data_IF_718130058710
#
_entry.id   IF_718130058710
#
_cell.length_a   1.000
_cell.length_b   1.000
_cell.length_c   1.000
_cell.angle_alpha   90.00
_cell.angle_beta   90.00
_cell.angle_gamma   90.00
#
_symmetry.space_group_name_H-M   'P 1'
#
loop_
_entity.id
_entity.type
_entity.pdbx_description
1 polymer ?
#
# COMPACT_ATOMS: atom_id res chain seq x y z
N UNK A 1 0.35 -29.18 -32.06
CA UNK A 1 0.46 -28.06 -32.19
C UNK A 1 -0.36 -27.12 -32.79
N UNK A 2 -1.09 -26.98 -33.81
CA UNK A 2 -1.99 -26.07 -34.21
C UNK A 2 -3.48 -26.08 -33.67
N UNK A 3 -3.58 -27.24 -32.60
CA UNK A 3 -5.09 -27.50 -32.04
C UNK A 3 -5.56 -26.19 -30.57
N UNK A 4 -3.85 -25.97 -30.38
CA UNK A 4 -4.23 -25.50 -29.03
C UNK A 4 -4.26 -23.54 -29.26
N UNK A 5 -3.66 -23.29 -30.65
CA UNK A 5 -4.03 -21.82 -30.69
C UNK A 5 -5.34 -21.56 -31.17
N UNK A 6 -6.62 -22.44 -31.68
CA UNK A 6 -7.59 -22.33 -31.77
C UNK A 6 -8.67 -21.62 -30.76
N UNK A 7 -7.91 -22.69 -29.82
CA UNK A 7 -8.74 -22.36 -28.62
C UNK A 7 -8.63 -21.50 -27.54
N UNK A 8 -6.81 -21.23 -27.63
CA UNK A 8 -6.64 -19.54 -27.25
C UNK A 8 -7.60 -18.72 -27.59
N UNK A 9 -7.29 -18.77 -28.83
CA UNK A 9 -8.20 -17.32 -29.69
C UNK A 9 -9.59 -17.24 -29.78
N UNK A 10 -10.38 -18.52 -28.97
CA UNK A 10 -11.86 -18.67 -28.76
C UNK A 10 -11.99 -17.84 -27.76
N UNK A 11 -11.17 -18.12 -26.50
CA UNK A 11 -10.87 -17.96 -25.02
C UNK A 11 -10.85 -16.09 -24.64
N UNK A 12 -9.84 -15.99 -26.07
CA UNK A 12 -9.48 -14.49 -26.07
C UNK A 12 -10.47 -13.57 -26.43
N UNK A 13 -11.55 -13.66 -27.62
CA UNK A 13 -12.46 -13.06 -28.21
C UNK A 13 -13.74 -13.56 -26.54
N UNK A 14 -13.91 -14.27 -26.17
CA UNK A 14 -15.23 -14.34 -25.21
C UNK A 14 -14.42 -13.41 -23.93
N UNK A 15 -13.03 -13.25 -23.93
CA UNK A 15 -12.43 -12.55 -22.70
C UNK A 15 -12.96 -11.11 -23.30
N UNK A 16 -12.56 -10.62 -24.40
CA UNK A 16 -12.58 -9.31 -24.86
C UNK A 16 -14.12 -8.75 -24.78
N UNK A 17 -15.15 -9.80 -25.55
CA UNK A 17 -16.54 -9.32 -25.57
C UNK A 17 -17.06 -9.11 -24.12
N UNK A 18 -16.38 -9.57 -22.61
CA UNK A 18 -16.96 -9.30 -21.37
C UNK A 18 -16.86 -8.30 -20.91
N UNK A 19 -14.91 -8.27 -21.12
CA UNK A 19 -14.51 -6.83 -20.63
C UNK A 19 -14.72 -5.30 -21.69
N UNK A 20 -15.78 -5.94 -22.70
CA UNK A 20 -16.30 -4.44 -23.81
C UNK A 20 -17.63 -4.35 -23.10
N UNK A 21 -17.79 -4.71 -22.61
CA UNK A 21 -19.56 -4.50 -22.34
C UNK A 21 -20.65 -5.07 -23.09
N UNK A 22 -20.40 -5.45 -23.95
CA UNK A 22 -21.26 -5.81 -25.23
C UNK A 22 -22.16 -7.01 -24.87
N UNK A 23 -23.31 -6.78 -25.34
CA UNK A 23 -24.95 -7.27 -24.46
C UNK A 23 -25.19 -8.73 -24.03
N UNK A 24 -25.15 -9.51 -23.33
CA UNK A 24 -25.19 -10.99 -22.79
C UNK A 24 -25.71 -12.22 -23.37
N UNK A 25 -26.49 -11.18 -24.99
CA UNK A 25 -27.29 -11.84 -25.45
C UNK A 25 -27.23 -12.91 -26.46
N UNK A 26 -25.41 -12.56 -26.95
CA UNK A 26 -24.89 -13.11 -27.99
C UNK A 26 -23.57 -14.02 -27.65
N UNK A 27 -23.58 -14.60 -26.23
CA UNK A 27 -22.81 -15.42 -25.98
C UNK A 27 -23.35 -16.64 -26.09
N UNK A 28 -24.07 -17.18 -26.51
CA UNK A 28 -24.45 -18.54 -26.40
C UNK A 28 -23.81 -19.35 -27.80
N UNK A 29 -22.82 -20.19 -27.43
CA UNK A 29 -22.33 -21.12 -28.62
C UNK A 29 -23.52 -21.56 -29.47
N UNK A 30 -23.13 -21.35 -30.72
CA UNK A 30 -23.91 -21.91 -32.06
C UNK A 30 -23.85 -23.77 -31.71
N UNK A 31 -25.31 -24.06 -31.81
CA UNK A 31 -25.82 -25.61 -32.36
C UNK A 31 -24.57 -26.38 -32.75
N UNK A 32 -23.72 -25.60 -33.61
CA UNK A 32 -22.88 -26.30 -34.11
C UNK A 32 -21.19 -26.49 -33.45
N UNK A 33 -21.28 -25.82 -32.56
CA UNK A 33 -20.38 -26.03 -31.42
C UNK A 33 -20.99 -26.60 -30.38
N UNK A 34 -21.44 -26.99 -30.19
CA UNK A 34 -22.33 -28.45 -29.06
C UNK A 34 -22.07 -29.54 -29.78
N UNK A 35 -22.35 -30.16 -31.33
CA UNK A 35 -22.32 -30.91 -31.78
C UNK A 35 -20.47 -31.25 -32.08
N UNK A 36 -19.45 -30.47 -32.02
CA UNK A 36 -18.54 -30.75 -31.87
C UNK A 36 -17.15 -31.10 -30.87
N UNK A 37 -18.34 -30.58 -29.47
CA UNK A 37 -17.60 -31.06 -28.22
C UNK A 37 -18.56 -32.21 -27.91
N UNK A 38 -19.74 -32.50 -27.81
CA UNK A 38 -19.54 -34.02 -27.80
C UNK A 38 -19.35 -34.97 -28.59
N UNK A 39 -18.55 -34.83 -29.45
CA UNK A 39 -18.34 -35.80 -30.15
C UNK A 39 -16.57 -35.74 -29.79
N UNK A 40 -15.93 -34.93 -29.39
CA UNK A 40 -14.71 -34.91 -28.73
C UNK A 40 -14.69 -35.52 -27.33
N UNK A 41 -15.87 -35.41 -27.11
CA UNK A 41 -16.31 -36.14 -25.06
C UNK A 41 -16.32 -37.79 -25.27
N UNK A 42 -16.79 -38.14 -26.59
CA UNK A 42 -17.09 -39.52 -27.18
C UNK A 42 -15.94 -40.01 -27.19
N UNK A 43 -14.72 -39.29 -27.90
CA UNK A 43 -13.25 -39.65 -28.54
C UNK A 43 -12.61 -39.93 -27.58
N UNK A 44 -12.65 -39.12 -26.44
CA UNK A 44 -12.06 -39.10 -24.97
C UNK A 44 -12.09 -40.44 -24.38
N UNK A 45 -14.17 -40.17 -24.10
CA UNK A 45 -14.18 -42.10 -23.17
C UNK A 45 -13.78 -43.29 -24.10
N UNK A 46 -13.68 -43.15 -25.20
CA UNK A 46 -12.75 -44.41 -26.29
C UNK A 46 -11.93 -44.27 -25.77
N UNK A 47 -10.67 -43.68 -25.85
CA UNK A 47 -9.36 -43.60 -25.29
C UNK A 47 -9.18 -43.96 -24.00
N UNK A 48 -9.76 -43.38 -22.61
CA UNK A 48 -9.80 -43.31 -21.41
C UNK A 48 -10.11 -45.46 -20.86
N UNK A 49 -11.59 -46.23 -22.43
CA UNK A 49 -11.53 -47.56 -22.10
C UNK A 49 -10.19 -48.48 -23.09
N UNK A 50 -10.05 -47.85 -23.98
CA UNK A 50 -8.43 -48.34 -24.44
C UNK A 50 -7.67 -48.45 -23.58
N UNK A 51 -7.20 -47.13 -22.57
CA UNK A 51 -5.94 -47.51 -21.85
C UNK A 51 -6.07 -48.74 -20.85
N UNK A 52 -8.00 -48.72 -19.87
CA UNK A 52 -7.87 -49.63 -18.94
C UNK A 52 -7.78 -51.40 -19.35
N UNK A 53 -7.87 -51.45 -20.87
CA UNK A 53 -7.30 -52.81 -21.67
C UNK A 53 -5.55 -52.78 -21.58
N UNK A 54 -5.34 -52.37 -21.71
CA UNK A 54 -3.89 -52.37 -21.61
C UNK A 54 -3.24 -52.50 -20.14
N UNK A 55 -3.82 -52.09 -19.41
CA UNK A 55 -3.25 -51.73 -17.70
C UNK A 55 -3.70 -53.40 -17.37
N UNK A 56 -4.41 -54.30 -18.13
CA UNK A 56 -4.74 -55.67 -17.66
C UNK A 56 -3.52 -56.48 -17.84
N UNK A 57 -2.40 -56.20 -17.48
CA UNK A 57 -1.34 -57.21 -17.65
C UNK A 57 -0.89 -58.03 -16.41
N UNK A 58 -1.21 -59.46 -16.42
CA UNK A 58 -0.91 -59.66 -14.41
C UNK A 58 0.72 -60.13 -14.23
N UNK A 59 0.84 -59.13 -13.69
CA UNK A 59 1.87 -58.74 -13.04
C UNK A 59 2.55 -60.07 -12.63
N UNK A 60 1.30 -61.13 -11.93
CA UNK A 60 1.64 -62.29 -11.50
C UNK A 60 2.45 -62.93 -11.79
N UNK A 61 2.14 -63.39 -13.24
CA UNK A 61 2.98 -64.23 -14.17
C UNK A 61 4.71 -64.04 -14.32
N UNK A 62 4.73 -62.48 -14.48
CA UNK A 62 5.93 -62.19 -14.78
C UNK A 62 6.59 -62.30 -13.14
N UNK A 63 6.39 -62.75 -12.62
CA UNK A 63 7.18 -62.89 -10.65
C UNK A 63 7.58 -64.08 -10.75
N UNK A 64 6.95 -64.92 -11.07
CA UNK A 64 7.38 -66.20 -11.29
C UNK A 64 8.08 -67.14 -12.21
N UNK A 65 8.94 -65.94 -13.16
CA UNK A 65 9.90 -66.44 -14.03
C UNK A 65 11.83 -66.18 -13.30
N UNK A 66 11.17 -65.61 -12.19
CA UNK A 66 12.48 -64.87 -11.91
C UNK A 66 12.87 -66.03 -10.51
N UNK A 67 12.88 -67.28 -10.30
CA UNK A 67 12.90 -67.75 -9.14
C UNK A 67 14.17 -69.11 -9.57
N UNK A 68 14.89 -69.24 -9.37
CA UNK A 68 15.93 -70.24 -9.46
C UNK A 68 17.04 -69.89 -10.25
N UNK A 69 18.32 -69.38 -9.91
CA UNK A 69 19.55 -69.93 -9.75
C UNK A 69 20.57 -69.41 -8.93
N UNK A 70 20.17 -70.68 -7.79
CA UNK A 70 21.35 -70.46 -6.93
C UNK A 70 22.94 -70.38 -7.63
N UNK A 71 23.77 -69.67 -7.00
CA UNK A 71 25.17 -69.35 -6.92
C UNK A 71 25.85 -69.69 -5.75
N UNK A 72 26.51 -69.77 -4.98
CA UNK A 72 27.00 -70.04 -3.44
C UNK A 72 27.95 -69.05 -3.56
N UNK A 73 28.39 -68.18 -2.50
CA UNK A 73 29.15 -68.10 -1.52
C UNK A 73 30.28 -67.21 -2.09
N UNK A 74 30.61 -65.79 -2.18
CA UNK A 74 31.90 -65.52 -1.72
C UNK A 74 31.55 -63.89 -2.04
N UNK A 75 31.85 -62.89 -0.64
CA UNK A 75 31.52 -61.63 -0.92
C UNK A 75 31.40 -61.08 -0.08
N UNK A 76 31.04 -61.19 1.13
CA UNK A 76 30.61 -60.59 2.38
C UNK A 76 31.16 -59.04 2.78
N UNK A 77 32.75 -59.00 1.91
CA UNK A 77 32.65 -57.52 2.29
C UNK A 77 32.93 -56.85 1.17
N UNK A 78 32.20 -56.82 0.12
CA UNK A 78 31.73 -55.58 -0.70
C UNK A 78 30.57 -54.95 -0.23
N UNK A 79 29.67 -55.98 0.20
CA UNK A 79 28.54 -55.03 0.93
C UNK A 79 28.35 -53.97 1.29
N UNK A 80 28.86 -54.43 2.26
CA UNK A 80 28.89 -53.32 3.06
C UNK A 80 29.85 -51.37 2.53
N UNK A 81 30.54 -52.06 1.84
CA UNK A 81 30.85 -50.56 1.39
C UNK A 81 30.01 -49.77 0.10
N UNK A 82 29.31 -50.90 -0.51
CA UNK A 82 28.42 -50.43 -1.31
C UNK A 82 27.40 -49.65 -0.52
N UNK A 83 26.50 -50.16 0.62
CA UNK A 83 25.82 -49.18 2.01
C UNK A 83 26.42 -48.31 2.12
N UNK A 84 27.57 -48.17 2.96
CA UNK A 84 28.13 -47.21 3.21
C UNK A 84 27.97 -45.69 1.98
N UNK A 85 28.71 -46.08 0.88
CA UNK A 85 28.63 -45.28 0.41
C UNK A 85 27.28 -44.16 -0.42
N UNK A 86 25.83 -45.41 -0.40
CA UNK A 86 24.67 -45.03 -0.52
C UNK A 86 24.46 -43.73 0.44
N UNK A 87 24.82 -44.67 1.52
CA UNK A 87 24.14 -43.84 3.04
C UNK A 87 24.80 -42.12 2.81
N UNK A 88 26.41 -42.32 3.01
CA UNK A 88 26.88 -41.23 2.24
C UNK A 88 26.78 -40.29 1.50
N UNK A 89 26.26 -41.20 0.40
CA UNK A 89 25.25 -39.55 -0.74
C UNK A 89 24.24 -39.65 -0.15
N UNK A 90 23.86 -40.03 0.71
CA UNK A 90 21.96 -39.78 0.71
C UNK A 90 22.30 -39.01 1.61
N UNK A 91 23.07 -39.05 2.83
CA UNK A 91 23.24 -38.09 3.54
C UNK A 91 24.03 -36.59 3.26
N UNK A 92 24.62 -36.78 2.32
CA UNK A 92 25.21 -35.45 1.41
C UNK A 92 24.08 -34.65 0.59
N UNK A 93 23.32 -35.89 -0.29
CA UNK A 93 22.17 -35.42 -1.01
C UNK A 93 21.10 -34.65 0.44
N UNK A 94 20.69 -35.23 1.44
CA UNK A 94 20.16 -34.48 2.30
C UNK A 94 20.74 -33.42 2.87
N UNK A 95 22.14 -32.95 2.86
CA UNK A 95 22.64 -31.56 3.31
C UNK A 95 22.82 -30.26 2.27
N UNK A 96 22.84 -30.92 0.88
CA UNK A 96 22.33 -30.70 -0.12
C UNK A 96 20.90 -30.20 -0.90
N UNK A 97 20.12 -30.47 -0.29
CA UNK A 97 18.71 -30.00 0.25
C UNK A 97 18.43 -28.70 1.19
N UNK A 98 19.92 -27.91 0.31
CA UNK A 98 18.94 -26.71 0.86
C UNK A 98 17.58 -26.25 0.55
N UNK A 99 16.92 -26.38 1.64
CA UNK A 99 15.54 -26.04 1.77
C UNK A 99 15.20 -24.40 0.46
N UNK A 100 14.69 -25.42 -0.11
CA UNK A 100 14.25 -24.06 -1.41
C UNK A 100 13.61 -23.45 -0.57
N UNK A 101 14.03 -22.01 -0.72
CA UNK A 101 13.15 -20.96 0.08
C UNK A 101 11.87 -20.88 0.04
N UNK A 102 11.16 -21.45 0.85
CA UNK A 102 9.80 -21.51 1.01
C UNK A 102 9.31 -20.28 0.39
N UNK A 103 8.83 -20.54 -0.72
CA UNK A 103 7.71 -19.22 -1.42
C UNK A 103 6.78 -18.79 -0.70
N UNK A 104 7.31 -18.39 0.41
CA UNK A 104 6.20 -17.35 1.40
C UNK A 104 5.45 -17.07 0.34
N UNK A 105 3.76 -17.07 0.75
CA UNK A 105 2.60 -16.78 -0.44
C UNK A 105 3.00 -15.71 -0.67
N UNK A 106 2.96 -15.42 -1.59
CA UNK A 106 3.63 -13.51 -2.39
C UNK A 106 2.17 -12.96 -1.42
N UNK A 107 2.49 -12.56 0.09
CA UNK A 107 1.97 -11.57 0.65
C UNK A 107 1.10 -10.65 -0.20
N UNK A 108 0.04 -10.43 -0.18
CA UNK A 108 -0.77 -9.81 -1.27
C UNK A 108 -0.69 -8.53 -0.76
N UNK A 109 0.12 -7.59 -1.38
CA UNK A 109 -0.17 -6.16 -0.55
C UNK A 109 -1.33 -5.35 -0.86
N UNK A 110 -1.84 -4.81 -0.11
CA UNK A 110 -3.41 -4.16 0.03
C UNK A 110 -3.13 -3.06 0.11
N UNK A 111 -4.00 -2.57 -0.38
CA UNK A 111 -3.96 -0.80 0.31
C UNK A 111 -4.38 -0.60 1.63
N UNK A 112 -3.66 0.50 1.78
CA UNK A 112 -3.95 1.48 3.04
C UNK A 112 -5.62 1.49 3.43
N UNK A 113 -5.50 1.45 4.87
CA UNK A 113 -7.22 1.63 5.85
C UNK A 113 -6.88 2.43 6.41
N UNK A 114 -8.43 3.39 7.37
CA UNK A 114 -8.15 3.94 8.40
C UNK A 114 -7.57 2.95 9.37
N UNK A 115 -6.65 3.51 9.79
CA UNK A 115 -6.04 2.95 11.25
C UNK A 115 -5.21 4.22 11.93
N UNK A 116 -5.19 4.25 13.51
CA UNK A 116 -4.47 5.03 14.01
C UNK A 116 -3.82 4.59 15.23
N UNK A 117 -3.02 4.85 16.21
CA UNK A 117 -3.01 4.91 17.62
C UNK A 117 -3.13 6.13 18.38
N UNK A 118 -4.10 6.50 19.09
CA UNK A 118 -4.13 7.68 20.17
C UNK A 118 -3.96 6.76 21.43
N UNK A 119 -2.69 8.17 21.60
CA UNK A 119 -1.84 8.43 22.79
C UNK A 119 -3.23 9.26 23.85
N UNK A 120 -3.45 9.26 25.15
CA UNK A 120 -4.16 10.15 25.80
C UNK A 120 -2.50 10.65 26.49
N UNK A 121 -3.21 11.70 27.35
CA UNK A 121 -2.46 12.95 28.08
C UNK A 121 -1.83 11.72 29.35
N UNK A 122 -2.39 10.92 29.60
CA UNK A 122 -2.06 10.15 30.80
C UNK A 122 -1.24 8.89 30.54
N UNK A 123 -1.00 8.43 29.07
CA UNK A 123 0.24 7.66 28.18
C UNK A 123 -0.43 6.64 28.44
N UNK A 124 -1.99 6.71 28.25
CA UNK A 124 -2.38 5.06 27.87
C UNK A 124 -2.63 5.00 26.07
N UNK A 125 -2.80 4.17 25.60
CA UNK A 125 -2.62 3.73 23.97
C UNK A 125 -4.10 3.21 23.45
N UNK A 126 -4.40 3.84 22.37
CA UNK A 126 -6.07 2.88 21.77
C UNK A 126 -5.55 2.86 20.60
N UNK A 127 -5.61 1.82 20.33
CA UNK A 127 -5.69 1.25 18.75
C UNK A 127 -6.66 1.55 18.05
N UNK A 128 -7.32 2.42 17.25
CA UNK A 128 -8.30 2.92 16.66
C UNK A 128 -8.59 2.43 15.48
N UNK A 129 -9.25 1.26 15.33
CA UNK A 129 -9.86 0.82 13.78
C UNK A 129 -11.11 0.79 14.13
N UNK A 130 -12.00 0.42 13.04
CA UNK A 130 -13.68 0.57 12.65
C UNK A 130 -14.27 0.54 13.53
N UNK A 131 -13.93 0.59 14.94
CA UNK A 131 -14.77 0.66 16.07
C UNK A 131 -15.85 1.29 16.76
N UNK A 132 -16.70 1.62 16.67
CA UNK A 132 -17.68 2.63 17.84
C UNK A 132 -17.60 2.48 18.97
N UNK A 133 -16.38 3.50 19.36
CA UNK A 133 -15.84 3.69 20.81
C UNK A 133 -16.28 5.14 21.32
N UNK A 134 -16.39 5.36 22.87
CA UNK A 134 -16.62 6.44 23.76
C UNK A 134 -15.30 6.17 24.56
N UNK A 135 -14.48 7.44 24.68
CA UNK A 135 -13.48 7.41 25.80
C UNK A 135 -13.58 8.32 26.53
N UNK A 136 -14.03 8.27 27.82
CA UNK A 136 -14.14 9.65 28.64
C UNK A 136 -12.64 9.70 29.35
N UNK A 137 -12.11 11.08 29.22
CA UNK A 137 -11.55 11.47 29.62
C UNK A 137 -11.71 12.64 30.69
N UNK A 138 -10.69 13.49 32.23
CA UNK A 138 -11.64 14.22 32.82
C UNK A 138 -11.71 15.37 31.95
N UNK A 139 -11.25 16.13 31.11
CA UNK A 139 -11.72 17.49 30.60
C UNK A 139 -12.35 17.09 28.96
N UNK A 140 -12.20 16.23 28.54
CA UNK A 140 -12.76 15.91 27.03
C UNK A 140 -13.82 14.72 27.13
N UNK A 141 -14.54 14.25 25.80
CA UNK A 141 -15.41 13.28 25.84
C UNK A 141 -14.81 12.73 24.00
N UNK A 142 -13.77 11.50 23.73
CA UNK A 142 -13.37 11.68 22.43
C UNK A 142 -14.05 9.94 21.92
N UNK A 143 -15.08 10.82 20.75
CA UNK A 143 -15.71 9.96 20.53
C UNK A 143 -15.09 9.21 18.69
N UNK A 144 -15.03 7.84 19.16
CA UNK A 144 -14.90 7.31 17.59
C UNK A 144 -15.87 6.75 16.73
N UNK A 145 -15.90 6.81 15.72
CA UNK A 145 -17.05 6.18 15.07
C UNK A 145 -16.80 5.78 13.36
N UNK A 146 -17.37 5.55 12.32
CA UNK A 146 -17.24 5.68 11.02
C UNK A 146 -16.87 6.91 10.28
N UNK A 147 -16.71 7.83 10.66
CA UNK A 147 -16.68 9.55 10.31
C UNK A 147 -15.45 9.76 10.71
N UNK A 148 -14.65 9.30 11.88
CA UNK A 148 -13.32 9.11 12.48
C UNK A 148 -13.02 9.31 13.89
N UNK A 149 -12.20 10.51 14.71
CA UNK A 149 -12.28 10.76 16.07
C UNK A 149 -12.96 12.14 15.73
N UNK A 150 -14.07 12.39 16.78
CA UNK A 150 -14.59 13.16 17.35
C UNK A 150 -14.07 13.84 18.77
N UNK A 151 -13.53 15.26 18.77
CA UNK A 151 -13.22 15.90 20.47
C UNK A 151 -14.46 16.78 20.90
N UNK A 152 -14.68 16.17 21.67
CA UNK A 152 -15.86 16.96 22.86
C UNK A 152 -15.23 17.70 24.02
N UNK A 153 -15.16 19.32 24.59
CA UNK A 153 -14.93 19.42 25.59
C UNK A 153 -16.13 19.17 26.55
N UNK A 154 -16.10 18.52 27.84
CA UNK A 154 -16.64 18.48 29.05
C UNK A 154 -16.85 19.80 29.53
N UNK A 155 -15.68 20.66 29.42
CA UNK A 155 -15.44 21.80 30.21
C UNK A 155 -16.18 23.29 29.50
N UNK A 156 -17.04 24.37 30.12
CA UNK A 156 -17.05 25.60 29.38
C UNK A 156 -16.09 26.40 29.99
N UNK A 157 -15.61 26.70 30.57
CA UNK A 157 -14.73 27.31 31.50
C UNK A 157 -13.01 26.81 30.99
N UNK A 158 -12.27 28.21 30.74
CA UNK A 158 -10.85 28.16 30.24
C UNK A 158 -10.23 26.88 31.26
N UNK A 159 -9.57 26.21 30.46
CA UNK A 159 -8.85 25.35 31.53
C UNK A 159 -7.36 26.10 32.59
N UNK A 160 -8.04 26.00 33.85
CA UNK A 160 -7.59 26.37 34.90
C UNK A 160 -6.19 25.67 35.62
N UNK A 161 -6.08 24.89 34.75
CA UNK A 161 -4.56 23.18 35.14
C UNK A 161 -4.27 23.19 33.57
N UNK A 162 -2.87 22.31 33.53
CA UNK A 162 -1.99 22.12 32.88
C UNK A 162 -2.63 22.04 31.41
N UNK A 163 -2.86 22.03 30.64
CA UNK A 163 -3.45 21.93 29.17
C UNK A 163 -3.43 20.27 28.49
N UNK A 164 -4.31 19.65 28.72
CA UNK A 164 -4.28 18.00 28.11
C UNK A 164 -3.72 17.45 26.76
N UNK A 165 -2.82 17.16 26.34
CA UNK A 165 -2.43 16.72 25.19
C UNK A 165 -2.85 15.47 24.58
N UNK A 166 -3.57 14.96 23.93
CA UNK A 166 -3.25 13.90 22.97
C UNK A 166 -2.37 13.73 21.56
N UNK A 167 -2.23 12.68 21.37
CA UNK A 167 -1.80 12.31 19.99
C UNK A 167 -1.88 11.22 19.40
N UNK A 168 -2.44 11.69 18.24
CA UNK A 168 -2.55 10.91 17.07
C UNK A 168 -1.68 10.25 16.26
N UNK A 169 -1.46 9.24 16.13
CA UNK A 169 -0.45 8.73 15.31
C UNK A 169 -0.76 7.88 14.23
N UNK A 170 -0.60 7.83 12.77
CA UNK A 170 -0.94 7.01 11.60
C UNK A 170 0.37 6.46 10.93
N UNK A 171 0.04 4.95 11.27
CA UNK A 171 1.80 4.44 10.81
C UNK A 171 1.04 4.49 9.23
N UNK A 172 2.65 4.14 8.59
CA UNK A 172 2.32 3.18 7.42
C UNK A 172 1.50 2.24 7.08
N UNK A 173 0.99 2.04 5.88
CA UNK A 173 -0.45 1.95 5.29
C UNK A 173 -1.28 2.56 5.70
N UNK A 174 -1.82 3.71 7.01
CA UNK A 174 -2.72 4.18 7.36
C UNK A 174 -3.27 5.31 6.85
N UNK A 175 -4.23 5.70 7.46
CA UNK A 175 -4.81 7.64 7.09
C UNK A 175 -6.00 7.67 8.50
N UNK A 176 -6.12 8.29 8.65
CA UNK A 176 -7.23 9.06 9.96
C UNK A 176 -8.08 10.10 9.80
N UNK A 177 -8.99 10.93 9.73
CA UNK A 177 -9.53 11.77 10.21
C UNK A 177 -9.92 12.18 11.52
N UNK A 178 -9.65 13.28 12.07
CA UNK A 178 -10.54 14.06 13.64
C UNK A 178 -11.21 15.41 13.41
N UNK A 179 -12.01 15.14 14.03
CA UNK A 179 -12.87 16.81 14.04
C UNK A 179 -12.10 17.24 15.79
N UNK A 180 -11.34 18.49 15.57
CA UNK A 180 -11.05 18.99 17.16
C UNK A 180 -12.64 19.48 17.60
N UNK A 181 -12.07 20.06 19.13
CA UNK A 181 -13.10 20.79 20.28
C UNK A 181 -13.52 22.02 19.51
N UNK A 182 -12.73 22.64 18.74
CA UNK A 182 -12.89 23.94 17.94
C UNK A 182 -14.03 23.69 16.61
N UNK A 183 -14.29 22.27 16.62
CA UNK A 183 -15.01 21.66 14.86
C UNK A 183 -14.07 21.79 13.63
N UNK A 184 -12.81 22.36 14.03
CA UNK A 184 -11.58 21.87 13.01
C UNK A 184 -11.74 20.94 12.78
N UNK A 185 -11.84 20.15 11.19
CA UNK A 185 -11.29 19.02 10.96
C UNK A 185 -10.01 18.64 10.19
N UNK A 186 -9.65 17.64 10.31
CA UNK A 186 -7.83 17.10 10.05
C UNK A 186 -8.40 16.20 9.47
N UNK A 187 -7.00 15.52 8.31
CA UNK A 187 -6.98 14.14 7.83
C UNK A 187 -5.56 14.24 8.20
N UNK A 188 -5.19 12.95 8.48
CA UNK A 188 -3.73 12.80 8.19
C UNK A 188 -3.39 11.54 7.52
N UNK A 189 -2.32 11.58 6.90
CA UNK A 189 -2.01 10.70 5.50
C UNK A 189 -0.71 9.60 6.72
N UNK A 190 -0.59 8.31 6.04
CA UNK A 190 0.51 7.75 6.12
C UNK A 190 1.59 8.31 6.98
N UNK A 191 2.30 7.81 7.74
CA UNK A 191 3.17 8.03 8.81
C UNK A 191 3.08 9.82 8.94
N UNK A 192 1.98 9.99 9.89
CA UNK A 192 1.45 11.06 10.39
C UNK A 192 1.54 11.59 11.77
N UNK A 193 1.54 12.40 12.28
CA UNK A 193 1.12 12.08 14.06
C UNK A 193 0.42 13.89 14.05
N UNK A 194 -0.36 13.62 15.09
CA UNK A 194 -1.01 14.97 15.27
C UNK A 194 -0.99 14.88 17.00
N UNK A 195 -0.62 15.99 17.51
CA UNK A 195 -0.67 16.25 19.14
C UNK A 195 -1.37 17.66 19.21
N UNK A 196 -2.68 17.17 19.53
CA UNK A 196 -3.71 18.38 19.76
C UNK A 196 -4.13 18.60 21.20
N UNK A 197 -4.61 19.42 21.79
CA UNK A 197 -5.20 19.22 23.43
C UNK A 197 -6.58 18.93 23.18
N UNK A 198 -6.74 18.66 24.63
CA UNK A 198 -8.12 18.19 24.58
C UNK A 198 -9.32 19.42 25.08
N UNK A 199 -8.50 20.72 25.03
CA UNK A 199 -9.57 22.03 25.12
C UNK A 199 -8.52 22.85 24.07
N UNK A 200 -9.18 23.48 23.71
CA UNK A 200 -8.17 24.88 23.08
C UNK A 200 -8.09 26.10 24.46
N UNK A 201 -7.23 26.12 24.35
CA UNK A 201 -7.16 28.16 24.92
C UNK A 201 -8.09 29.12 24.51
N UNK A 202 -8.35 30.19 25.19
CA UNK A 202 -9.68 30.89 24.69
C UNK A 202 -8.29 32.35 23.55
N UNK A 203 -7.04 32.18 23.53
CA UNK A 203 -6.40 33.03 23.66
C UNK A 203 -5.99 32.25 21.79
N UNK A 204 -5.70 31.01 21.53
CA UNK A 204 -4.84 30.57 20.55
C UNK A 204 -5.29 29.17 20.62
N UNK A 205 -5.12 28.54 19.39
CA UNK A 205 -5.71 27.00 18.91
C UNK A 205 -4.38 26.54 18.28
N UNK A 206 -3.62 25.88 19.58
CA UNK A 206 -2.05 25.20 18.81
C UNK A 206 -2.54 24.04 18.76
N UNK A 207 -1.62 23.43 18.32
CA UNK A 207 -1.25 21.90 17.28
C UNK A 207 0.25 21.51 17.16
N UNK A 208 0.78 20.32 16.65
CA UNK A 208 1.37 20.05 16.86
C UNK A 208 1.37 19.16 16.00
N UNK A 209 1.81 19.03 14.32
CA UNK A 209 1.90 18.07 13.48
C UNK A 209 3.35 17.31 12.62
N UNK A 210 3.69 16.55 12.39
CA UNK A 210 4.39 15.73 11.49
C UNK A 210 3.68 15.21 10.38
N UNK A 211 4.78 14.66 9.45
CA UNK A 211 4.26 13.73 7.85
C UNK A 211 3.06 14.62 7.24
N UNK A 212 2.16 14.44 6.70
CA UNK A 212 1.28 15.05 5.76
C UNK A 212 0.15 15.03 6.48
N UNK A 213 -0.36 16.21 6.83
CA UNK A 213 -1.97 16.66 7.22
C UNK A 213 -2.46 17.36 6.85
N UNK A 214 -3.59 17.73 6.18
CA UNK A 214 -4.72 18.85 5.91
C UNK A 214 -5.55 18.85 6.93
N UNK A 215 -5.65 20.48 6.84
CA UNK A 215 -6.39 20.90 7.63
C UNK A 215 -7.46 21.51 6.92
N UNK A 216 -9.08 21.59 7.52
CA UNK A 216 -9.70 22.70 7.08
C UNK A 216 -10.27 23.26 8.56
N UNK A 217 -10.00 24.36 8.88
CA UNK A 217 -9.85 25.09 10.01
C UNK A 217 -11.15 25.71 10.15
N UNK A 218 -11.88 25.73 11.21
CA UNK A 218 -13.23 26.39 11.72
C UNK A 218 -12.94 28.15 11.84
N UNK A 219 -13.20 28.71 11.28
CA UNK A 219 -12.76 30.24 11.20
C UNK A 219 -13.46 30.65 13.03
N UNK A 220 -12.52 31.70 13.19
CA UNK A 220 -12.45 32.27 14.32
C UNK A 220 -11.26 33.30 14.53
N UNK A 221 -11.33 34.70 13.84
CA UNK A 221 -10.46 35.98 13.83
C UNK A 221 -9.86 36.33 15.59
N UNK A 222 -10.98 36.12 16.24
CA UNK A 222 -10.43 36.25 17.84
C UNK A 222 -9.07 35.34 18.50
N UNK A 223 -9.66 34.11 17.76
CA UNK A 223 -8.49 32.76 18.59
C UNK A 223 -7.67 32.83 17.04
N UNK A 224 -6.45 32.76 16.87
CA UNK A 224 -5.61 31.91 15.87
C UNK A 224 -5.37 30.38 15.89
N UNK A 225 -5.60 30.13 14.92
CA UNK A 225 -4.77 28.50 15.17
C UNK A 225 -3.38 28.61 14.36
N UNK A 226 -2.93 27.50 15.48
CA UNK A 226 -1.33 27.90 15.01
C UNK A 226 -1.05 25.96 15.04
N UNK A 227 -0.37 25.63 13.64
CA UNK A 227 0.40 24.49 13.48
C UNK A 227 1.90 24.54 13.80
N UNK A 228 2.22 24.00 14.68
CA UNK A 228 3.66 23.76 14.62
C UNK A 228 4.43 22.70 14.32
N UNK A 229 5.08 22.61 13.12
CA UNK A 229 6.01 21.53 12.62
C UNK A 229 6.99 21.60 13.07
N UNK A 230 7.88 20.90 12.86
CA UNK A 230 9.64 20.48 13.38
C UNK A 230 10.33 21.78 13.18
N UNK A 231 10.35 22.53 11.90
CA UNK A 231 11.41 23.87 11.53
C UNK A 231 10.35 24.56 11.26
N UNK A 232 9.56 24.92 11.51
CA UNK A 232 8.62 26.34 11.79
C UNK A 232 7.36 26.22 12.24
N UNK A 233 6.39 27.47 11.34
CA UNK A 233 4.70 27.53 12.13
C UNK A 233 4.12 27.88 11.17
N UNK A 234 2.62 27.58 11.19
CA UNK A 234 1.56 28.29 10.32
C UNK A 234 0.64 28.26 11.32
N UNK A 235 0.50 29.75 10.78
CA UNK A 235 -0.69 30.44 11.52
C UNK A 235 -1.66 31.08 10.61
N UNK A 236 -3.35 30.59 11.02
CA UNK A 236 -4.43 31.15 10.46
C UNK A 236 -5.50 31.55 11.16
N UNK A 237 -6.55 31.89 10.45
CA UNK A 237 -7.95 32.46 11.06
C UNK A 237 -9.14 31.21 10.44
N UNK A 238 -8.75 30.62 9.72
CA UNK A 238 -9.86 29.97 9.06
C UNK A 238 -9.71 29.75 7.91
N UNK A 239 -9.11 29.08 7.59
CA UNK A 239 -8.90 28.35 6.17
C UNK A 239 -8.18 26.96 5.44
N UNK A 240 -8.49 26.69 4.75
CA UNK A 240 -7.97 25.53 4.42
C UNK A 240 -6.76 25.36 3.17
N UNK A 241 -5.96 24.03 4.28
CA UNK A 241 -4.20 23.50 3.90
C UNK A 241 -3.68 22.62 4.27
N UNK A 242 -2.76 22.05 3.17
CA UNK A 242 -2.21 21.19 3.67
C UNK A 242 -0.56 21.34 4.16
N UNK A 243 -0.20 20.72 4.99
CA UNK A 243 1.53 20.91 5.62
C UNK A 243 2.17 19.55 4.98
N UNK A 244 3.52 19.24 4.56
CA UNK A 244 3.94 18.54 4.77
C UNK A 244 5.25 17.96 4.68
N UNK A 245 5.61 17.68 6.16
CA UNK A 245 7.70 17.79 6.65
C UNK A 245 8.04 15.94 6.61
N UNK A 246 7.67 15.36 5.95
CA UNK A 246 8.24 13.78 5.66
C UNK A 246 9.60 13.90 5.78
N UNK A 247 9.99 15.05 5.28
CA UNK A 247 11.76 14.95 4.89
C UNK A 247 12.31 15.87 5.62
N UNK A 248 12.82 15.87 6.71
CA UNK A 248 13.59 16.45 7.69
C UNK A 248 14.20 17.89 7.05
N UNK A 249 14.63 17.89 6.24
CA UNK A 249 15.39 19.25 5.71
C UNK A 249 14.29 19.82 4.69
N UNK A 250 13.00 19.89 4.84
CA UNK A 250 11.48 20.72 4.21
C UNK A 250 10.62 20.45 4.68
N UNK A 251 10.20 21.51 4.45
CA UNK A 251 8.93 21.72 4.95
C UNK A 251 8.09 22.21 4.36
N UNK A 252 6.70 22.28 3.40
CA UNK A 252 5.59 22.27 2.35
C UNK A 252 4.73 22.83 3.20
N UNK A 253 4.25 23.90 2.22
CA UNK A 253 2.36 24.53 2.68
C UNK A 253 1.78 24.43 1.58
N UNK A 254 0.31 24.15 1.20
CA UNK A 254 0.12 24.41 0.25
C UNK A 254 -1.50 25.24 0.51
N UNK A 255 -2.02 26.41 0.27
CA UNK A 255 -2.79 26.82 0.45
C UNK A 255 -4.29 26.58 -0.77
N UNK A 256 -5.24 26.08 0.06
CA UNK A 256 -6.23 25.86 -1.03
C UNK A 256 -7.49 27.13 -0.60
N UNK A 257 -7.72 27.36 0.50
CA UNK A 257 -8.44 28.47 0.61
C UNK A 257 -8.50 29.45 1.86
N UNK A 258 -8.26 30.91 1.85
CA UNK A 258 -8.27 31.48 2.99
C UNK A 258 -6.60 32.52 2.93
N UNK A 259 -5.91 32.20 4.30
CA UNK A 259 -4.82 32.76 4.05
C UNK A 259 -4.04 31.63 5.30
N UNK A 260 -2.75 31.98 5.23
CA UNK A 260 -1.53 31.56 5.59
C UNK A 260 -0.88 31.97 6.17
N UNK A 261 -0.13 32.58 6.93
CA UNK A 261 1.14 33.29 7.63
C UNK A 261 1.91 31.94 7.65
N UNK A 262 2.65 31.64 7.01
CA UNK A 262 4.33 30.99 7.25
C UNK A 262 5.48 31.86 8.06
N UNK A 263 5.85 30.96 8.95
CA UNK A 263 6.75 31.46 9.98
C UNK A 263 7.79 30.36 9.90
N UNK A 264 8.98 30.41 9.66
CA UNK A 264 10.14 29.52 9.06
C UNK A 264 11.13 29.48 11.27
N UNK A 265 12.01 28.60 10.98
CA UNK A 265 12.60 28.57 12.32
C UNK A 265 13.54 29.56 12.61
N UNK A 266 13.91 29.82 11.35
CA UNK A 266 15.15 30.80 11.25
C UNK A 266 14.77 32.31 11.87
N UNK A 267 13.53 32.66 11.43
CA UNK A 267 12.53 33.58 12.07
C UNK A 267 11.88 34.48 10.54
N UNK A 268 12.54 33.91 9.80
CA UNK A 268 11.84 34.21 8.37
C UNK A 268 9.90 34.13 7.97
N UNK A 269 8.97 35.17 7.18
CA UNK A 269 7.67 34.41 7.55
C UNK A 269 7.03 35.02 5.99
N UNK A 270 6.53 34.17 5.63
CA UNK A 270 5.59 34.69 4.59
C UNK A 270 4.88 34.30 4.52
N UNK A 271 3.71 35.27 3.78
CA UNK A 271 2.05 35.01 3.69
C UNK A 271 1.73 34.00 1.94
N UNK A 272 0.70 33.40 2.29
CA UNK A 272 0.44 32.62 1.18
C UNK A 272 -1.01 33.20 1.15
N UNK A 273 -1.26 33.38 -0.47
CA UNK A 273 -2.54 33.36 -1.20
C UNK A 273 -3.12 32.09 -1.81
N UNK A 274 -4.72 31.60 -2.17
CA UNK A 274 -5.39 30.32 -2.27
C UNK A 274 -3.88 30.38 -3.57
N UNK A 275 -4.52 28.49 -3.79
CA UNK A 275 -3.26 28.10 -5.53
C UNK A 275 -1.81 28.68 -4.86
N UNK A 276 -1.16 28.81 -4.15
CA UNK A 276 -0.28 28.78 -3.30
C UNK A 276 0.74 27.78 -2.79
N UNK A 277 1.66 27.08 -3.52
CA UNK A 277 2.58 26.17 -2.33
C UNK A 277 3.87 26.82 -2.04
N UNK A 278 4.28 26.79 -0.83
CA UNK A 278 5.28 27.22 -0.15
C UNK A 278 6.29 26.28 -0.32
N UNK A 279 7.70 26.24 -0.78
CA UNK A 279 8.59 24.82 -0.07
C UNK A 279 9.67 25.85 0.93
N UNK A 280 9.92 25.62 2.46
CA UNK A 280 10.97 25.40 2.75
C UNK A 280 12.33 24.96 3.22
N UNK A 281 13.05 24.85 2.87
CA UNK A 281 14.55 23.97 2.59
C UNK A 281 15.18 24.24 3.67
N UNK A 282 15.34 23.59 5.08
CA UNK A 282 15.87 23.97 5.96
C UNK A 282 17.35 23.95 6.13
N UNK A 283 18.01 23.36 4.93
CA UNK A 283 19.44 22.70 4.42
C UNK A 283 20.41 24.32 4.41
N UNK A 284 19.62 25.32 3.65
CA UNK A 284 20.11 26.99 2.88
C UNK A 284 19.14 28.12 3.32
N UNK A 285 18.02 27.31 4.22
CA UNK A 285 17.47 28.42 4.58
C UNK A 285 16.46 29.14 3.59
N UNK A 286 16.32 28.53 2.51
CA UNK A 286 15.36 29.30 0.92
C UNK A 286 13.63 28.57 1.38
N UNK A 287 13.48 30.23 0.88
CA UNK A 287 12.06 29.65 1.10
C UNK A 287 11.64 29.95 -0.24
N UNK A 288 11.01 29.41 -1.36
CA UNK A 288 9.97 29.51 -2.29
C UNK A 288 8.59 29.44 -2.54
N UNK A 289 8.06 29.80 -3.21
CA UNK A 289 6.53 29.95 -3.67
C UNK A 289 6.01 29.84 -4.87
N UNK A 290 5.42 28.77 -5.09
CA UNK A 290 4.66 28.76 -6.68
C UNK A 290 3.39 28.92 -6.61
N UNK A 291 2.77 29.10 -7.82
CA UNK A 291 1.58 29.05 -8.08
C UNK A 291 1.32 27.79 -8.77
N UNK A 292 0.16 26.83 -7.92
CA UNK A 292 -0.02 25.38 -8.27
C UNK A 292 -1.50 24.82 -8.27
N UNK A 293 -2.09 23.85 -9.06
CA UNK A 293 -3.24 23.20 -8.86
C UNK A 293 -2.56 22.18 -7.03
N UNK A 294 -3.77 22.85 -6.47
CA UNK A 294 -4.13 22.57 -5.21
C UNK A 294 -4.17 20.92 -5.34
N UNK A 295 -4.86 20.15 -6.54
CA UNK A 295 -5.32 18.79 -6.41
C UNK A 295 -3.75 17.72 -6.38
N UNK A 296 -3.09 18.21 -6.31
CA UNK A 296 -1.66 17.63 -6.67
C UNK A 296 -1.39 17.54 -5.21
N UNK A 297 -1.27 18.35 -4.12
CA UNK A 297 -1.62 18.34 -2.67
C UNK A 297 -2.25 17.80 -1.72
N UNK A 298 -3.36 17.75 -2.25
CA UNK A 298 -4.92 17.34 -1.41
C UNK A 298 -5.91 16.82 -2.16
N UNK A 299 -5.53 15.50 -3.28
CA UNK A 299 -6.39 14.72 -3.92
C UNK A 299 -6.18 13.41 -2.65
N UNK A 300 -5.45 13.01 -1.96
CA UNK A 300 -5.53 11.85 -1.08
C UNK A 300 -5.98 11.57 -0.61
N UNK A 301 -6.52 12.83 0.25
CA UNK A 301 -7.63 12.86 1.14
C UNK A 301 -9.38 12.55 0.62
N UNK A 302 -9.27 12.49 -0.88
CA UNK A 302 -10.63 12.03 -1.70
C UNK A 302 -10.46 11.09 -2.48
N UNK A 303 -9.74 10.37 -1.74
CA UNK A 303 -8.98 9.39 -2.25
C UNK A 303 -8.54 8.72 -3.87
N UNK A 304 -7.40 9.95 -4.43
CA UNK A 304 -6.70 10.27 -5.34
C UNK A 304 -5.16 10.34 -4.89
N UNK A 305 -4.30 9.67 -5.87
CA UNK A 305 -3.29 10.12 -6.15
C UNK A 305 -2.85 10.83 -7.46
N UNK A 306 -2.46 12.20 -7.09
CA UNK A 306 -2.48 13.18 -8.54
C UNK A 306 -1.12 13.58 -8.59
N UNK A 307 -0.54 13.38 -9.80
CA UNK A 307 0.69 13.90 -9.93
C UNK A 307 0.98 14.42 -10.86
N UNK A 308 2.05 15.41 -11.03
CA UNK A 308 2.08 16.58 -12.12
C UNK A 308 3.89 16.57 -11.93
N UNK A 309 4.30 16.28 -13.18
CA UNK A 309 5.74 16.03 -13.65
C UNK A 309 6.88 15.79 -12.39
N UNK A 310 6.04 14.63 -11.72
CA UNK A 310 6.44 14.39 -10.41
C UNK A 310 7.49 13.02 -10.96
N UNK A 311 8.75 12.89 -9.90
CA UNK A 311 9.82 12.36 -10.29
C UNK A 311 9.29 10.56 -9.75
N UNK A 312 9.81 9.77 -10.27
CA UNK A 312 9.27 8.81 -9.92
C UNK A 312 9.92 8.23 -8.65
N UNK A 313 11.20 8.75 -8.38
CA UNK A 313 11.48 8.71 -6.55
C UNK A 313 10.79 9.44 -5.60
N UNK A 314 9.65 10.27 -5.86
CA UNK A 314 8.39 10.87 -5.20
C UNK A 314 7.36 10.06 -5.05
N UNK A 315 7.17 9.60 -6.47
CA UNK A 315 5.65 8.87 -6.35
C UNK A 315 5.91 7.13 -5.39
N UNK A 316 7.16 6.92 -5.47
CA UNK A 316 7.43 5.49 -4.94
C UNK A 316 7.29 5.14 -3.61
N UNK A 317 8.33 6.67 -3.16
CA UNK A 317 7.78 7.01 -1.64
C UNK A 317 6.78 7.61 -1.17
N UNK A 318 5.67 8.17 -2.14
CA UNK A 318 3.99 8.10 -1.69
C UNK A 318 3.40 6.77 -1.57
N UNK A 319 3.49 6.26 -2.44
CA UNK A 319 3.25 4.94 -2.83
C UNK A 319 3.74 3.75 -1.87
N UNK A 320 5.23 3.83 -1.28
CA UNK A 320 5.86 2.96 -0.40
C UNK A 320 4.96 3.35 1.51
N UNK A 321 4.61 4.49 1.75
CA UNK A 321 3.49 5.07 2.80
C UNK A 321 2.65 4.74 2.58
N UNK A 322 1.78 4.48 1.42
CA UNK A 322 0.60 3.70 1.48
C UNK A 322 0.27 2.39 1.70
N UNK A 323 1.07 1.90 0.41
CA UNK A 323 0.93 0.00 0.74
C UNK A 323 2.01 -0.54 1.30
N UNK A 324 2.49 -0.03 2.55
CA UNK A 324 3.57 -0.19 3.48
C UNK A 324 4.57 -1.29 2.93
N UNK A 325 5.50 -0.72 1.50
CA UNK A 325 6.46 -1.76 1.05
C UNK A 325 7.38 -0.78 0.93
N UNK A 326 8.69 -1.34 1.12
CA UNK A 326 10.07 -0.71 0.61
C UNK A 326 9.88 -1.17 -0.90
N UNK A 327 10.87 0.48 -1.20
CA UNK A 327 11.14 0.54 -2.42
C UNK A 327 13.04 0.69 -3.00
N UNK A 328 13.12 -0.22 -3.91
CA UNK A 328 14.51 -0.52 -4.19
C UNK A 328 14.77 0.12 -5.38
N UNK A 329 15.51 1.37 -6.13
CA UNK A 329 15.84 1.34 -7.40
C UNK A 329 17.54 1.15 -7.73
N UNK A 330 17.27 0.34 -8.72
CA UNK A 330 18.50 -0.25 -9.41
C UNK A 330 19.53 0.63 -10.03
N UNK A 331 18.60 2.14 -10.43
CA UNK A 331 19.14 3.11 -10.83
C UNK A 331 19.04 4.47 -10.53
N UNK A 332 20.05 5.48 -10.32
CA UNK A 332 19.64 6.91 -9.78
C UNK A 332 18.76 6.88 -10.99
N UNK A 333 18.82 7.06 -12.18
CA UNK A 333 18.57 7.55 -13.57
C UNK A 333 17.14 7.24 -13.63
N UNK A 334 17.04 6.22 -13.28
CA UNK A 334 15.45 5.64 -12.73
C UNK A 334 14.50 6.88 -12.34
N UNK A 335 15.01 6.94 -10.92
CA UNK A 335 14.38 8.24 -9.67
C UNK A 335 14.11 9.39 -10.37
N UNK A 336 14.77 9.71 -11.67
CA UNK A 336 14.58 11.58 -11.85
C UNK A 336 13.93 11.44 -13.44
N UNK A 337 13.09 10.24 -13.46
CA UNK A 337 11.93 10.10 -14.43
C UNK A 337 10.53 10.57 -14.04
N UNK A 338 9.97 11.56 -14.76
CA UNK A 338 8.95 12.45 -14.54
C UNK A 338 7.78 11.50 -14.83
N UNK A 339 6.59 12.13 -14.27
CA UNK A 339 5.00 10.93 -15.15
C UNK A 339 4.05 12.10 -14.16
N UNK A 340 2.69 12.03 -14.63
CA UNK A 340 1.89 12.32 -14.76
C UNK A 340 0.61 11.91 -15.02
N UNK A 341 -0.54 11.74 -13.82
CA UNK A 341 -1.89 11.15 -13.83
C UNK A 341 -2.34 11.49 -12.83
N UNK A 342 -3.37 10.67 -12.39
CA UNK A 342 -4.11 10.81 -11.33
C UNK A 342 -4.70 9.17 -10.94
N UNK A 343 -4.72 8.68 -10.04
CA UNK A 343 -5.08 6.91 -9.57
C UNK A 343 -5.79 7.15 -8.60
N UNK A 344 -6.88 5.83 -8.58
CA UNK A 344 -7.56 5.81 -6.87
C UNK A 344 -6.55 4.69 -5.98
N UNK A 345 -6.70 5.80 -5.26
CA UNK A 345 -6.24 5.48 -3.97
C UNK A 345 -5.90 3.89 -3.45
N UNK A 346 -7.15 3.55 -3.11
CA UNK A 346 -7.40 1.78 -2.90
C UNK A 346 -7.68 0.86 -4.28
N UNK A 347 -7.02 1.10 -5.11
CA UNK A 347 -6.40 0.38 -6.37
C UNK A 347 -5.21 -0.69 -5.84
N UNK A 348 -5.63 -1.80 -6.24
CA UNK A 348 -4.76 -2.92 -5.85
C UNK A 348 -3.07 -2.46 -6.52
N UNK A 349 -1.85 -2.27 -5.96
CA UNK A 349 -0.66 -1.81 -6.51
C UNK A 349 0.00 -2.22 -7.83
N UNK A 350 0.13 -3.68 -8.18
CA UNK A 350 0.12 -4.13 -9.19
C UNK A 350 -0.23 -3.74 -10.24
N UNK A 351 -1.57 -3.61 -10.50
CA UNK A 351 -1.92 -2.30 -11.78
C UNK A 351 -1.96 -1.16 -11.80
N UNK A 352 -1.97 -0.59 -10.57
CA UNK A 352 -1.08 0.79 -10.91
C UNK A 352 0.01 0.61 -11.42
N UNK A 353 1.03 -0.20 -11.03
CA UNK A 353 2.57 -0.11 -11.56
C UNK A 353 2.58 -0.65 -12.94
N UNK A 354 1.71 -1.41 -13.25
CA UNK A 354 1.33 -1.58 -14.89
C UNK A 354 1.24 -0.62 -15.34
N UNK A 355 0.54 0.29 -15.18
CA UNK A 355 0.54 1.66 -16.12
C UNK A 355 1.74 2.32 -16.27
N UNK A 356 2.82 1.97 -15.31
CA UNK A 356 4.11 2.68 -15.36
C UNK A 356 4.92 1.76 -15.93
N UNK A 357 5.12 0.57 -16.23
CA UNK A 357 5.61 -0.65 -16.96
C UNK A 357 5.56 -0.12 -18.14
N UNK A 358 4.07 0.36 -18.90
CA UNK A 358 3.61 0.13 -20.12
C UNK A 358 4.19 1.39 -20.88
N UNK A 359 5.19 1.15 -22.27
CA UNK A 359 6.10 2.41 -22.60
C UNK A 359 7.03 2.98 -22.21
N UNK A 360 7.34 2.86 -20.89
CA UNK A 360 8.35 3.36 -20.37
C UNK A 360 9.84 2.71 -20.15
N UNK A 361 9.77 1.38 -20.46
CA UNK A 361 10.85 0.39 -20.08
C UNK A 361 11.20 0.08 -19.28
N UNK A 362 10.36 0.66 -17.85
CA UNK A 362 10.76 0.48 -16.34
C UNK A 362 10.24 -1.18 -15.98
N UNK A 363 10.35 -1.66 -15.37
CA UNK A 363 10.03 -2.64 -14.83
C UNK A 363 10.28 -2.95 -13.24
N UNK A 364 9.39 -3.49 -12.57
CA UNK A 364 8.85 -3.42 -10.83
C UNK A 364 8.72 -4.99 -10.70
N UNK A 365 9.71 -5.39 -10.14
CA UNK A 365 9.60 -6.74 -9.13
C UNK A 365 9.36 -7.20 -7.77
N UNK A 366 8.28 -7.88 -7.79
CA UNK A 366 7.65 -7.41 -6.42
C UNK A 366 7.82 -8.82 -5.45
N UNK A 367 8.34 -8.56 -4.53
CA UNK A 367 9.02 -9.83 -3.56
C UNK A 367 8.79 -9.27 -2.42
N UNK A 368 7.06 -10.08 -1.62
CA UNK A 368 6.54 -9.39 -0.30
C UNK A 368 6.30 -8.27 -0.35
N UNK A 369 6.83 -7.52 0.52
CA UNK A 369 6.35 -5.62 0.61
C UNK A 369 7.63 -5.25 0.19
N UNK A 370 8.60 -5.47 -0.79
CA UNK A 370 9.41 -4.85 -1.38
C UNK A 370 9.29 -5.05 -3.08
N UNK A 371 9.91 -3.65 -3.62
CA UNK A 371 9.66 -3.37 -4.99
C UNK A 371 10.76 -2.57 -5.13
N UNK A 372 11.11 -3.97 -6.34
CA UNK A 372 12.42 -3.13 -7.13
C UNK A 372 11.98 -2.80 -8.60
N UNK A 373 12.68 -1.74 -8.64
CA UNK A 373 12.70 -0.74 -10.09
C UNK A 373 13.70 -0.74 -10.76
N UNK A 374 13.62 -1.33 -11.82
CA UNK A 374 14.70 -2.08 -12.81
C UNK A 374 14.03 -1.26 -14.35
N UNK A 375 15.22 -0.72 -15.04
CA UNK A 375 15.33 -0.83 -16.53
C UNK A 375 15.00 -1.54 -17.60
N UNK A 376 14.45 -2.00 -17.86
CA UNK A 376 14.07 -3.22 -19.15
C UNK A 376 15.30 -3.26 -20.17
N UNK A 377 16.32 -4.19 -20.15
CA UNK A 377 17.07 -4.19 -21.47
C UNK A 377 16.77 -4.75 -22.67
N UNK A 378 16.77 -3.66 -23.52
CA UNK A 378 15.89 -3.84 -24.78
C UNK A 378 17.05 -4.71 -25.39
#
# INVERSE_FOLDING_TARGET
>A
MAHWNEIDNISEKLLKKILLGENKADAIPSQEDHGRLTDKYKNWNALADQSKKVLKYDANKAFQKLQFQKYRRRKIITGWSIAASIVLLLSISIFFIQEAPEVTPVSKIEPGYKKATLTLSDGTNWDIREAVQVIQTKNSELKIDSSGLSVHSNTIAPPQEETQYHTLNVPRGGEYNLTLSDGTQVWLNSESELRFPSQFDTNNRTVYCKGEVYFNVTRNPESPFIVKLDKGEVTVLGTEFCTSDYKSSVVEVTLVTGKVQFKAENGDSVSLTPSQHLVYNTTNDSISVTTVDTRVYTAWKDNLFCFEDETLENIMHTLSRWYDVDIYFESEDLKRRHFSGTIEKYSNIKSFLEVFETGTGIKFDIYGHKISIRQLNK
#
